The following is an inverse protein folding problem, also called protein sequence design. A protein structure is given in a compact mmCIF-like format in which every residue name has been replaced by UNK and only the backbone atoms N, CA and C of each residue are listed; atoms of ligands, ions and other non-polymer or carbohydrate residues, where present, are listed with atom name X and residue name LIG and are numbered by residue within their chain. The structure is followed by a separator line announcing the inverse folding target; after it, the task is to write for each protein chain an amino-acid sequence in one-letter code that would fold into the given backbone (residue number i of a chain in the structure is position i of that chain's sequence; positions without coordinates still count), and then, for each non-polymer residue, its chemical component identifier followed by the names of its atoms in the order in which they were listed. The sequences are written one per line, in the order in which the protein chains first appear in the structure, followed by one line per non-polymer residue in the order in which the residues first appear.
data_IF_525662674739
#
_entry.id   IF_525662674739
#
_cell.length_a   1.000
_cell.length_b   1.000
_cell.length_c   1.000
_cell.angle_alpha   90.00
_cell.angle_beta   90.00
_cell.angle_gamma   90.00
#
_symmetry.space_group_name_H-M   'P 1'
#
loop_
_entity.id
_entity.type
_entity.pdbx_description
1 polymer ?
#
# COMPACT_ATOMS: atom_id res chain seq x y z
N UNK A 1 -7.52 -2.67 42.76
CA UNK A 1 -6.11 -3.05 42.13
C UNK A 1 -6.24 -3.46 40.87
N UNK A 2 -6.51 -3.07 39.80
CA UNK A 2 -7.22 -3.44 38.55
C UNK A 2 -6.02 -2.77 37.45
N UNK A 3 -5.13 -3.27 37.13
CA UNK A 3 -4.17 -2.67 36.13
C UNK A 3 -2.62 -3.57 35.05
N UNK A 4 -2.86 -4.60 35.60
CA UNK A 4 -1.94 -5.24 34.36
C UNK A 4 -2.71 -5.40 33.03
N UNK A 5 -3.96 -6.08 33.14
CA UNK A 5 -4.67 -6.10 31.57
C UNK A 5 -5.12 -5.32 30.60
N UNK A 6 -4.82 -3.92 31.46
CA UNK A 6 -5.58 -2.93 30.88
C UNK A 6 -4.54 -2.89 29.49
N UNK A 7 -2.66 -2.47 30.13
CA UNK A 7 -1.88 -2.32 28.97
C UNK A 7 -1.56 -3.21 28.04
N UNK A 8 -1.85 -4.42 28.53
CA UNK A 8 -2.07 -5.94 27.71
C UNK A 8 -2.76 -5.28 26.34
N UNK A 9 -4.06 -5.18 26.35
CA UNK A 9 -5.14 -5.33 26.10
C UNK A 9 -4.59 -3.52 25.18
N UNK A 10 -4.30 -2.54 24.79
CA UNK A 10 -4.12 -1.27 25.19
C UNK A 10 -2.93 -1.66 23.93
N UNK A 11 -1.90 -2.51 24.19
CA UNK A 11 -0.56 -2.72 23.49
C UNK A 11 -1.67 -4.20 22.17
N UNK A 12 -2.12 -4.40 22.63
CA UNK A 12 -2.87 -5.47 21.35
C UNK A 12 -3.76 -4.37 20.50
N UNK A 13 -3.95 -4.12 20.37
CA UNK A 13 -5.00 -3.01 20.24
C UNK A 13 -4.39 -2.02 19.38
N UNK A 14 -3.28 -1.20 19.56
CA UNK A 14 -2.37 -0.85 18.85
C UNK A 14 -1.57 -1.68 17.72
N UNK A 15 -1.04 -2.88 17.98
CA UNK A 15 -0.50 -3.60 17.13
C UNK A 15 -1.80 -4.17 15.69
N UNK A 16 -3.07 -4.41 15.95
CA UNK A 16 -4.03 -4.78 15.29
C UNK A 16 -4.22 -3.59 14.02
N UNK A 17 -4.22 -2.45 14.62
CA UNK A 17 -4.16 -0.62 13.77
C UNK A 17 -2.78 -0.68 13.16
N UNK A 18 -1.92 -1.12 13.43
CA UNK A 18 -0.42 -1.33 12.28
C UNK A 18 -0.46 -2.66 11.64
N UNK A 19 -1.36 -3.47 11.85
CA UNK A 19 -1.64 -4.78 10.90
C UNK A 19 -2.32 -4.13 10.15
N UNK A 20 -3.33 -3.56 10.28
CA UNK A 20 -4.28 -3.21 9.30
C UNK A 20 -3.86 -2.51 8.64
N UNK A 21 -3.36 -1.47 8.69
CA UNK A 21 -1.74 -0.58 7.72
C UNK A 21 -1.23 -0.90 6.99
N UNK A 22 -0.76 -1.66 7.37
CA UNK A 22 0.14 -2.85 6.54
C UNK A 22 -0.78 -3.73 5.31
N UNK A 23 -1.43 -4.32 5.89
CA UNK A 23 -3.00 -4.82 4.89
C UNK A 23 -3.09 -3.98 3.90
N UNK A 24 -3.67 -2.61 4.55
CA UNK A 24 -3.56 -1.39 3.68
C UNK A 24 -2.33 -1.34 2.36
N UNK A 25 -1.43 -0.97 3.02
CA UNK A 25 -0.01 -0.80 1.65
C UNK A 25 -0.07 -2.00 1.16
N UNK A 26 -0.25 -3.20 1.57
CA UNK A 26 -0.25 -4.65 0.83
C UNK A 26 -0.67 -4.47 -0.04
N UNK A 27 -2.16 -4.23 -0.17
CA UNK A 27 -3.52 -3.99 -1.14
C UNK A 27 -2.81 -2.82 -2.28
N UNK A 28 -2.50 -1.71 -2.16
CA UNK A 28 -2.12 -0.92 -3.14
C UNK A 28 -0.60 -1.53 -3.61
N UNK A 29 -0.06 -2.33 -2.96
CA UNK A 29 1.27 -2.62 -4.12
C UNK A 29 0.63 -3.56 -4.76
N UNK A 30 0.10 -4.62 -4.27
CA UNK A 30 -0.96 -5.64 -4.95
C UNK A 30 -1.72 -5.31 -6.50
N UNK A 31 -2.38 -3.85 -6.12
CA UNK A 31 -2.92 -3.51 -7.14
C UNK A 31 -1.89 -2.94 -8.34
N UNK A 32 -0.86 -1.86 -7.91
CA UNK A 32 0.27 -1.71 -8.82
C UNK A 32 0.66 -2.59 -9.63
N UNK A 33 1.04 -3.94 -8.76
CA UNK A 33 1.79 -5.13 -9.38
C UNK A 33 0.95 -5.89 -11.09
N UNK A 34 -0.45 -5.71 -10.50
CA UNK A 34 -0.92 -6.27 -11.50
C UNK A 34 -1.46 -4.82 -12.56
N UNK A 35 -1.85 -4.34 -12.54
CA UNK A 35 -1.45 -3.18 -13.36
C UNK A 35 -0.54 -3.20 -14.45
N UNK A 36 0.61 -3.07 -13.86
CA UNK A 36 2.13 -3.14 -14.28
C UNK A 36 2.17 -4.44 -15.34
N UNK A 37 1.94 -5.40 -14.89
CA UNK A 37 2.17 -6.93 -15.18
C UNK A 37 1.34 -7.31 -16.87
N UNK A 38 -0.50 -6.42 -16.44
CA UNK A 38 -1.37 -6.61 -17.01
C UNK A 38 -0.93 -5.24 -18.66
N UNK A 39 -0.58 -4.58 -18.24
CA UNK A 39 0.16 -3.40 -19.13
C UNK A 39 1.09 -4.00 -20.39
N UNK A 40 2.28 -4.59 -19.40
CA UNK A 40 3.79 -5.65 -19.88
C UNK A 40 3.23 -6.46 -21.09
N UNK A 41 2.26 -7.15 -20.51
CA UNK A 41 1.70 -8.49 -20.70
C UNK A 41 0.86 -7.85 -22.12
N UNK A 42 -0.10 -7.12 -22.14
CA UNK A 42 -0.71 -6.38 -23.34
C UNK A 42 0.01 -5.59 -24.53
N UNK A 43 1.50 -5.05 -24.34
CA UNK A 43 2.65 -4.90 -24.96
C UNK A 43 3.37 -6.09 -25.28
N UNK A 44 3.68 -7.35 -25.03
CA UNK A 44 4.06 -8.14 -25.67
C UNK A 44 3.15 -9.24 -26.74
N UNK A 45 2.05 -9.47 -26.45
CA UNK A 45 1.70 -9.88 -27.29
C UNK A 45 0.83 -8.99 -28.45
N UNK A 46 0.79 -9.94 -29.89
CA UNK A 46 0.66 -8.91 -30.67
C UNK A 46 -0.59 -9.22 -31.70
N UNK A 47 -1.20 -9.92 -30.75
CA UNK A 47 -3.30 -10.07 -30.78
C UNK A 47 -3.80 -8.74 -29.87
N UNK A 48 -3.26 -7.68 -29.38
CA UNK A 48 -3.45 -6.80 -28.89
C UNK A 48 -3.11 -5.43 -29.20
N UNK A 49 -2.27 -5.54 -30.35
CA UNK A 49 -1.76 -4.50 -31.46
C UNK A 49 -2.90 -3.22 -30.95
N UNK A 50 -4.10 -3.21 -31.11
CA UNK A 50 -5.08 -2.34 -31.55
C UNK A 50 -5.36 -1.77 -30.41
N UNK A 51 -4.90 -2.45 -28.66
CA UNK A 51 -4.71 -1.94 -27.06
C UNK A 51 -3.50 -1.53 -26.69
N UNK A 52 -2.80 -1.14 -27.77
CA UNK A 52 -1.34 -0.46 -27.43
C UNK A 52 -1.58 0.96 -26.39
N UNK A 53 -2.86 1.82 -26.96
CA UNK A 53 -3.16 3.09 -26.11
C UNK A 53 -3.47 2.36 -24.78
N UNK A 54 -3.86 1.61 -24.51
CA UNK A 54 -4.66 1.21 -23.21
C UNK A 54 -3.35 0.90 -22.39
N UNK A 55 -2.51 0.07 -23.06
CA UNK A 55 -1.17 -0.47 -22.60
C UNK A 55 -0.23 0.85 -21.78
N UNK A 56 -0.16 1.93 -22.54
CA UNK A 56 0.49 3.14 -22.14
C UNK A 56 0.07 3.89 -21.09
N UNK A 57 -1.64 3.57 -21.41
CA UNK A 57 -2.28 4.20 -19.85
C UNK A 57 -2.07 3.24 -18.43
N UNK A 58 -2.07 2.39 -18.45
CA UNK A 58 -2.05 0.81 -17.72
C UNK A 58 -0.37 1.52 -17.28
N UNK A 59 0.52 1.50 -18.35
CA UNK A 59 1.42 2.05 -17.90
C UNK A 59 1.96 3.02 -17.32
N UNK A 60 1.75 4.27 -17.53
CA UNK A 60 1.57 5.45 -16.94
C UNK A 60 0.81 5.41 -15.84
N UNK A 61 -0.85 5.03 -15.43
CA UNK A 61 -0.91 4.95 -14.29
C UNK A 61 -0.29 3.96 -12.84
N UNK A 62 0.06 3.28 -13.73
CA UNK A 62 0.92 2.32 -12.79
C UNK A 62 1.58 3.14 -11.48
N UNK A 63 3.12 3.59 -11.92
CA UNK A 63 3.95 4.85 -11.38
C UNK A 63 2.94 5.54 -9.95
N UNK A 64 1.28 6.54 -10.78
CA UNK A 64 1.14 7.20 -10.39
C UNK A 64 0.42 6.41 -8.96
N UNK A 65 0.16 5.30 -9.08
CA UNK A 65 -0.57 3.96 -8.07
C UNK A 65 0.20 3.75 -6.86
N UNK A 66 1.48 3.89 -7.12
CA UNK A 66 2.64 2.99 -6.61
C UNK A 66 3.47 4.58 -5.85
N UNK A 67 3.22 5.53 -6.46
CA UNK A 67 3.54 7.12 -5.57
C UNK A 67 2.66 7.39 -4.59
N UNK A 68 1.49 7.39 -4.41
CA UNK A 68 0.39 7.03 -3.54
C UNK A 68 0.44 6.18 -2.64
N UNK A 69 0.83 5.45 -3.06
CA UNK A 69 0.94 3.90 -2.01
C UNK A 69 2.06 4.13 -0.92
N UNK A 70 3.28 4.79 -1.95
CA UNK A 70 4.71 5.11 -1.22
C UNK A 70 4.23 6.23 -0.36
N UNK A 71 3.88 7.52 -0.75
CA UNK A 71 3.64 8.77 0.44
C UNK A 71 2.42 8.11 1.27
N UNK A 72 1.55 7.35 0.85
CA UNK A 72 0.69 6.88 2.44
C UNK A 72 1.69 6.13 3.15
N UNK A 73 2.37 5.01 2.98
CA UNK A 73 2.96 4.82 3.62
C UNK A 73 3.68 4.86 4.73
N UNK A 74 4.86 6.66 3.81
CA UNK A 74 6.00 7.38 4.67
C UNK A 74 4.83 8.01 5.73
N UNK A 75 3.72 8.27 5.15
CA UNK A 75 3.44 9.02 6.14
C UNK A 75 2.40 8.66 7.66
N UNK A 76 2.28 7.51 7.22
CA UNK A 76 1.52 6.63 8.15
C UNK A 76 2.78 6.50 9.01
N UNK A 77 3.82 5.90 8.47
CA UNK A 77 5.26 5.59 9.54
C UNK A 77 5.62 6.77 9.96
N UNK A 78 5.63 8.11 9.10
CA UNK A 78 6.14 9.35 10.56
C UNK A 78 5.04 9.76 11.67
N UNK A 79 3.64 9.30 11.52
CA UNK A 79 2.38 9.63 12.29
C UNK A 79 3.06 8.45 13.54
N UNK A 80 3.21 7.40 13.63
CA UNK A 80 3.81 6.87 14.54
C UNK A 80 5.01 7.10 15.40
N UNK A 81 6.09 7.31 14.65
CA UNK A 81 7.04 8.09 15.21
C UNK A 81 7.38 9.28 16.46
N UNK A 82 6.16 9.82 15.56
CA UNK A 82 6.25 11.10 15.94
C UNK A 82 5.41 11.38 17.44
N UNK A 83 4.73 10.37 17.60
CA UNK A 83 4.05 9.92 18.64
C UNK A 83 4.87 8.91 20.06
N UNK A 84 5.69 8.21 20.20
CA UNK A 84 6.91 7.89 20.11
C UNK A 84 7.81 9.18 21.14
N UNK A 85 8.05 9.57 20.46
CA UNK A 85 8.93 10.84 21.05
C UNK A 85 8.60 12.11 22.04
N UNK A 86 7.31 11.82 22.17
CA UNK A 86 6.78 12.94 22.93
C UNK A 86 6.57 11.95 24.45
N UNK A 87 7.16 11.01 25.19
CA UNK A 87 6.75 10.42 26.50
C UNK A 87 8.31 10.12 27.28
#
# INVERSE_FOLDING_TARGET
METPNLTLNEALTAEMTNLANERSLLAYMRTFVVFLSSGIAILKIELFKDLIILAYVLLSVSPILLFIGIIRFFQVKKTIDKMRLSR
#
